data_IF_365989002476
#
_entry.id   IF_365989002476
#
_cell.length_a   1.000
_cell.length_b   1.000
_cell.length_c   1.000
_cell.angle_alpha   90.00
_cell.angle_beta   90.00
_cell.angle_gamma   90.00
#
_symmetry.space_group_name_H-M   'P 1'
#
loop_
_entity.id
_entity.type
_entity.pdbx_description
1 polymer ?
#
# COMPACT_ATOMS: atom_id res chain seq x y z
N UNK A 1 -6.59 18.35 7.19
CA UNK A 1 -6.76 18.87 5.94
C UNK A 1 -7.69 18.54 5.11
N UNK A 2 -7.70 19.56 4.11
CA UNK A 2 -8.87 19.51 2.95
C UNK A 2 -8.13 19.22 1.78
N UNK A 3 -8.50 18.49 0.88
CA UNK A 3 -7.93 18.48 -0.36
C UNK A 3 -9.06 18.17 -1.60
N UNK A 4 -8.84 18.94 -2.67
CA UNK A 4 -9.94 18.77 -3.67
C UNK A 4 -8.87 17.42 -4.79
N UNK A 5 -10.22 16.73 -5.46
CA UNK A 5 -9.67 15.74 -6.04
C UNK A 5 -10.27 15.64 -7.60
N UNK A 6 -9.92 15.82 -8.23
CA UNK A 6 -11.01 15.87 -9.75
C UNK A 6 -10.84 14.13 -10.24
N UNK A 7 -12.10 13.80 -10.39
CA UNK A 7 -12.75 12.56 -11.05
C UNK A 7 -13.33 12.88 -12.27
N UNK A 8 -13.67 12.11 -13.03
CA UNK A 8 -14.48 12.04 -13.89
C UNK A 8 -15.64 12.30 -14.29
N UNK A 9 -16.51 12.80 -14.88
CA UNK A 9 -17.77 13.69 -14.36
C UNK A 9 -18.44 12.51 -14.44
N UNK A 10 -18.79 11.55 -15.45
CA UNK A 10 -19.39 10.13 -14.93
C UNK A 10 -19.26 9.21 -13.93
N UNK A 11 -18.10 9.28 -13.33
CA UNK A 11 -18.09 9.22 -11.77
C UNK A 11 -18.64 9.94 -10.86
N UNK A 12 -18.39 11.13 -10.99
CA UNK A 12 -18.92 12.13 -9.99
C UNK A 12 -20.62 12.07 -10.15
N UNK A 13 -21.34 11.89 -11.13
CA UNK A 13 -22.38 12.16 -11.30
C UNK A 13 -22.99 10.64 -9.98
N UNK A 14 -22.69 9.75 -10.56
CA UNK A 14 -22.65 8.37 -9.82
C UNK A 14 -22.91 7.93 -8.43
N UNK A 15 -21.88 8.79 -8.06
CA UNK A 15 -20.88 9.08 -6.65
C UNK A 15 -22.01 10.09 -6.12
N UNK A 16 -22.63 11.40 -7.03
CA UNK A 16 -23.42 12.56 -5.89
C UNK A 16 -24.68 11.95 -5.29
N UNK A 17 -25.18 10.71 -6.53
CA UNK A 17 -26.43 10.33 -6.48
C UNK A 17 -26.38 9.26 -5.63
N UNK A 18 -25.57 8.55 -5.44
CA UNK A 18 -25.42 7.27 -4.21
C UNK A 18 -25.21 7.65 -3.23
N UNK A 19 -24.47 8.71 -2.61
CA UNK A 19 -23.80 9.04 -1.29
C UNK A 19 -24.21 10.72 -1.48
N UNK A 20 -25.13 10.83 -0.21
CA UNK A 20 -25.59 11.65 0.36
C UNK A 20 -25.04 12.94 0.93
N UNK A 21 -24.88 14.41 1.13
CA UNK A 21 -24.32 15.02 1.40
C UNK A 21 -24.00 14.91 2.68
N UNK A 22 -22.36 15.55 3.14
CA UNK A 22 -21.96 15.33 4.72
C UNK A 22 -21.19 14.31 4.75
N UNK A 23 -21.56 13.44 3.87
CA UNK A 23 -21.08 11.88 3.94
C UNK A 23 -19.95 11.30 3.01
N UNK A 24 -19.67 12.19 1.76
CA UNK A 24 -19.11 11.45 0.73
C UNK A 24 -17.62 11.54 0.89
N UNK A 25 -17.23 12.86 1.76
CA UNK A 25 -15.76 12.82 2.29
C UNK A 25 -15.41 11.67 2.84
N UNK A 26 -16.12 11.52 3.72
CA UNK A 26 -16.40 9.71 4.85
C UNK A 26 -15.84 8.27 3.85
N UNK A 27 -16.75 8.58 2.33
CA UNK A 27 -16.73 7.66 1.56
C UNK A 27 -15.28 7.21 0.70
N UNK A 28 -15.04 8.48 0.47
CA UNK A 28 -13.92 8.62 -0.32
C UNK A 28 -12.54 8.69 0.42
N UNK A 29 -12.32 8.70 1.87
CA UNK A 29 -11.32 8.14 2.71
C UNK A 29 -11.12 6.66 3.34
N UNK A 30 -12.93 5.98 3.35
CA UNK A 30 -12.73 4.62 3.73
C UNK A 30 -12.26 4.22 2.18
N UNK A 31 -12.64 4.47 1.18
CA UNK A 31 -12.06 3.65 -0.06
C UNK A 31 -10.73 4.06 -0.62
N UNK A 32 -10.03 5.07 -0.02
CA UNK A 32 -8.66 5.44 0.08
C UNK A 32 -8.23 4.24 0.94
N UNK A 33 -8.44 4.41 2.59
CA UNK A 33 -8.07 3.33 2.94
C UNK A 33 -7.65 1.99 2.55
N UNK A 34 -8.99 1.40 2.19
CA UNK A 34 -8.87 0.42 1.96
C UNK A 34 -8.45 -0.25 0.32
N UNK A 35 -7.88 0.78 -0.49
CA UNK A 35 -6.84 0.35 -1.68
C UNK A 35 -5.82 0.55 -1.05
N UNK A 36 -5.09 1.66 0.01
CA UNK A 36 -3.83 1.61 0.05
C UNK A 36 -3.56 0.20 1.10
N UNK A 37 -4.31 -0.30 2.11
CA UNK A 37 -4.33 -1.51 2.48
C UNK A 37 -4.24 -2.65 1.68
N UNK A 38 -4.70 -2.91 0.49
CA UNK A 38 -4.81 -3.92 -0.41
C UNK A 38 -3.28 -3.74 -1.37
N UNK A 39 -2.88 -2.89 -1.64
CA UNK A 39 -1.87 -2.60 -1.89
C UNK A 39 -0.53 -2.90 -1.11
N UNK A 40 -0.72 -2.80 0.45
CA UNK A 40 0.60 -2.58 1.24
C UNK A 40 0.43 -4.61 1.00
N UNK A 41 -0.95 -5.28 1.48
CA UNK A 41 -0.92 -6.54 1.60
C UNK A 41 -0.25 -7.24 0.24
N UNK A 42 -0.64 -6.79 -0.92
CA UNK A 42 0.29 -7.18 -2.14
C UNK A 42 1.57 -6.79 -2.05
N UNK A 43 1.98 -5.74 -1.58
CA UNK A 43 3.47 -5.82 -1.59
C UNK A 43 4.04 -6.76 -0.41
N UNK A 44 3.69 -6.72 0.64
CA UNK A 44 4.16 -7.80 1.52
C UNK A 44 3.75 -9.34 1.06
N UNK A 45 3.30 -10.01 0.50
CA UNK A 45 2.81 -10.89 0.06
C UNK A 45 4.15 -11.25 -1.05
N UNK A 46 4.34 -9.76 -1.66
CA UNK A 46 5.86 -10.24 -2.98
C UNK A 46 7.08 -10.40 -2.03
N UNK A 47 7.28 -9.69 -1.17
CA UNK A 47 7.98 -9.57 -0.08
C UNK A 47 8.24 -10.99 0.66
N UNK A 48 7.16 -11.46 1.07
CA UNK A 48 7.59 -12.92 1.67
C UNK A 48 7.22 -14.05 1.09
N UNK A 49 6.87 -13.92 -0.36
CA UNK A 49 7.38 -14.81 -1.37
C UNK A 49 8.87 -15.21 -2.04
N UNK A 50 9.51 -13.68 -2.06
CA UNK A 50 10.93 -13.32 -2.26
C UNK A 50 11.77 -14.01 -1.19
N UNK A 51 11.15 -13.93 -0.50
CA UNK A 51 11.95 -14.09 1.15
C UNK A 51 12.16 -15.89 1.28
N UNK A 52 11.07 -16.06 0.85
CA UNK A 52 11.04 -17.61 0.45
C UNK A 52 11.99 -18.91 -0.71
N UNK A 53 12.36 -17.60 -1.25
CA UNK A 53 13.61 -18.00 -2.43
C UNK A 53 14.56 -18.30 -1.49
N UNK A 54 14.99 -19.56 -1.84
CA UNK A 54 16.28 -20.20 -0.91
C UNK A 54 17.83 -19.58 -1.88
N UNK A 55 17.68 -19.63 -3.00
CA UNK A 55 18.84 -18.87 -3.46
C UNK A 55 18.89 -17.50 -2.68
N UNK A 56 18.11 -16.08 -3.19
CA UNK A 56 18.12 -15.10 -2.32
C UNK A 56 18.52 -15.32 -1.16
N UNK A 57 17.80 -16.39 -0.23
CA UNK A 57 18.33 -16.33 1.37
C UNK A 57 19.92 -16.96 1.27
N UNK A 58 20.05 -17.28 0.63
CA UNK A 58 21.70 -18.10 0.61
C UNK A 58 22.52 -16.61 0.24
N UNK A 59 22.10 -16.09 -0.64
CA UNK A 59 22.77 -14.54 -1.00
C UNK A 59 22.97 -13.88 0.34
N UNK A 60 21.78 -13.40 0.72
CA UNK A 60 21.51 -12.69 2.32
C UNK A 60 22.62 -13.54 3.15
N UNK A 61 22.43 -14.61 3.38
CA UNK A 61 23.32 -15.63 4.69
C UNK A 61 24.78 -15.56 4.31
N UNK A 62 25.28 -14.80 3.19
CA UNK A 62 26.67 -14.71 2.98
C UNK A 62 26.99 -13.28 3.27
N UNK A 63 25.87 -12.49 2.11
CA UNK A 63 26.29 -10.52 2.67
C UNK A 63 26.02 -10.65 4.41
N UNK A 64 25.41 -11.18 5.02
CA UNK A 64 25.35 -10.89 6.65
C UNK A 64 26.28 -11.82 7.07
N UNK A 65 27.10 -12.93 6.48
CA UNK A 65 28.52 -13.46 6.99
C UNK A 65 29.67 -12.19 7.28
N UNK A 66 29.60 -11.08 6.46
CA UNK A 66 30.74 -10.47 6.59
C UNK A 66 30.50 -9.33 7.93
N UNK A 67 31.61 -9.28 8.52
CA UNK A 67 31.11 -9.02 10.21
C UNK A 67 31.84 -7.44 9.68
N UNK A 68 31.21 -6.53 9.74
CA UNK A 68 31.66 -5.13 9.64
C UNK A 68 32.20 -4.23 10.62
N UNK A 69 32.91 -5.10 11.64
CA UNK A 69 33.80 -4.84 12.71
C UNK A 69 33.37 -3.61 13.55
N UNK A 70 32.13 -3.17 13.71
CA UNK A 70 31.45 -2.18 14.71
C UNK A 70 31.98 -2.61 16.00
N UNK A 71 32.96 -2.21 16.58
CA UNK A 71 33.60 -1.98 17.80
C UNK A 71 32.86 -0.85 18.39
N UNK A 72 31.79 -0.96 19.41
CA UNK A 72 31.28 -0.12 20.65
C UNK A 72 32.59 0.93 21.59
#
# INVERSE_FOLDING_TARGET
MRVTLSIPDPVAERFKAAIRPRRRSRVVTRLIIEELTRRDNTLAAACRSANRDKALQREIDDWQSIDDGVQE
#
